data_IF_806048029127
#
_entry.id   IF_806048029127
#
_cell.length_a   1.000
_cell.length_b   1.000
_cell.length_c   1.000
_cell.angle_alpha   90.00
_cell.angle_beta   90.00
_cell.angle_gamma   90.00
#
_symmetry.space_group_name_H-M   'P 1'
#
loop_
_entity.id
_entity.type
_entity.pdbx_description
1 polymer ?
#
# COMPACT_ATOMS: atom_id res chain seq x y z
N UNK A 1 26.38 11.36 -23.84
CA UNK A 1 26.72 12.50 -22.59
C UNK A 1 27.12 12.31 -20.99
N UNK A 2 28.19 12.25 -21.01
CA UNK A 2 28.68 11.76 -19.28
C UNK A 2 27.75 12.38 -18.36
N UNK A 3 27.09 13.81 -18.34
CA UNK A 3 26.27 14.14 -17.32
C UNK A 3 25.76 15.51 -18.69
N UNK A 4 24.54 15.22 -18.55
CA UNK A 4 23.18 16.88 -18.65
C UNK A 4 23.27 17.75 -17.29
N UNK A 5 22.97 18.67 -17.53
CA UNK A 5 22.61 19.82 -16.35
C UNK A 5 21.83 21.10 -16.83
N UNK A 6 20.31 20.91 -16.87
CA UNK A 6 19.41 21.82 -17.36
C UNK A 6 19.15 22.73 -15.97
N UNK A 7 19.38 24.01 -16.07
CA UNK A 7 19.56 24.82 -15.08
C UNK A 7 18.50 25.87 -15.19
N UNK A 8 17.81 26.50 -13.90
CA UNK A 8 16.93 27.21 -13.92
C UNK A 8 17.52 28.87 -14.54
N UNK A 9 17.31 29.20 -15.62
CA UNK A 9 17.70 30.34 -16.17
C UNK A 9 17.26 31.36 -16.07
N UNK A 10 16.62 32.09 -15.18
CA UNK A 10 15.94 33.34 -14.68
C UNK A 10 14.55 33.11 -14.92
N UNK A 11 13.83 34.26 -15.35
CA UNK A 11 12.49 34.72 -15.66
C UNK A 11 11.75 33.74 -16.56
N UNK A 12 11.88 32.77 -17.03
CA UNK A 12 11.63 32.04 -17.94
C UNK A 12 11.87 29.94 -17.53
N UNK A 13 12.78 29.88 -16.75
CA UNK A 13 13.18 28.53 -16.96
C UNK A 13 14.09 28.16 -18.21
N UNK A 14 14.96 27.26 -18.31
CA UNK A 14 15.63 26.65 -19.27
C UNK A 14 14.73 25.24 -19.89
N UNK A 15 14.53 25.71 -20.85
CA UNK A 15 13.80 24.20 -21.20
C UNK A 15 14.85 23.28 -22.66
N UNK A 16 14.97 21.77 -22.16
CA UNK A 16 15.24 21.26 -23.22
C UNK A 16 14.57 19.93 -23.36
N UNK A 17 14.16 20.21 -25.03
CA UNK A 17 13.31 18.95 -25.74
C UNK A 17 14.01 18.25 -26.42
N UNK A 18 13.86 17.13 -26.28
CA UNK A 18 14.76 15.95 -27.27
C UNK A 18 13.93 15.43 -27.86
N UNK A 19 13.67 15.44 -29.08
CA UNK A 19 12.49 14.71 -29.68
C UNK A 19 12.62 13.31 -30.16
N UNK A 20 13.78 12.80 -29.79
CA UNK A 20 14.43 11.50 -30.05
C UNK A 20 14.26 10.51 -28.38
N UNK A 21 15.84 9.86 -28.05
CA UNK A 21 16.03 9.12 -26.93
C UNK A 21 17.01 10.11 -26.20
N UNK A 22 16.73 10.05 -24.82
CA UNK A 22 18.24 10.47 -24.16
C UNK A 22 18.49 9.66 -23.55
N UNK A 23 19.90 9.54 -23.67
CA UNK A 23 20.70 8.55 -22.83
C UNK A 23 22.02 9.68 -22.40
N UNK A 24 22.37 9.22 -21.13
CA UNK A 24 23.55 9.91 -20.28
C UNK A 24 23.88 9.15 -19.10
N UNK A 25 24.53 9.38 -18.62
CA UNK A 25 25.01 8.72 -17.16
C UNK A 25 24.62 9.32 -16.43
N UNK A 26 24.99 10.76 -16.42
CA UNK A 26 23.72 11.70 -15.10
C UNK A 26 22.67 12.77 -15.92
N UNK A 27 21.73 12.78 -15.00
CA UNK A 27 21.15 14.02 -16.13
C UNK A 27 20.23 14.72 -14.44
N UNK A 28 20.86 15.86 -14.16
CA UNK A 28 20.32 17.06 -13.22
C UNK A 28 19.14 18.14 -13.78
N UNK A 29 17.90 18.44 -13.41
CA UNK A 29 16.86 18.82 -13.79
C UNK A 29 16.35 19.67 -12.97
N UNK A 30 17.14 21.07 -13.20
CA UNK A 30 16.74 22.51 -12.45
C UNK A 30 15.45 23.38 -12.78
N UNK A 31 15.44 23.28 -14.29
CA UNK A 31 14.44 23.71 -15.61
C UNK A 31 13.66 22.97 -15.82
N UNK A 32 13.11 22.60 -17.30
CA UNK A 32 12.25 21.93 -17.84
C UNK A 32 12.78 20.80 -18.71
N UNK A 33 12.67 19.41 -18.74
CA UNK A 33 12.91 18.48 -19.30
C UNK A 33 11.70 17.46 -20.09
N UNK A 34 12.14 17.33 -21.67
CA UNK A 34 10.86 17.15 -22.27
C UNK A 34 11.56 15.72 -23.28
N UNK A 35 10.97 14.55 -22.96
CA UNK A 35 11.95 13.69 -24.17
C UNK A 35 10.40 12.91 -24.83
N UNK A 36 11.01 13.25 -26.11
CA UNK A 36 9.46 12.49 -26.79
C UNK A 36 9.62 11.15 -26.88
N UNK A 37 10.86 10.30 -26.55
CA UNK A 37 10.95 8.74 -26.40
C UNK A 37 11.71 8.57 -25.33
N UNK A 38 12.06 7.36 -25.56
CA UNK A 38 12.86 6.79 -24.30
C UNK A 38 14.13 7.34 -23.54
N UNK A 39 13.82 7.65 -21.91
CA UNK A 39 15.18 8.40 -20.91
C UNK A 39 15.87 7.00 -20.44
N UNK A 40 17.01 6.97 -21.02
CA UNK A 40 18.26 5.92 -20.32
C UNK A 40 19.16 6.61 -19.56
N UNK A 41 19.10 7.17 -18.50
CA UNK A 41 20.42 7.35 -17.59
C UNK A 41 20.18 6.98 -16.19
N UNK A 42 21.85 6.31 -15.69
CA UNK A 42 21.47 5.82 -14.29
C UNK A 42 21.59 6.01 -13.04
N UNK A 43 21.55 7.89 -13.44
CA UNK A 43 21.53 8.72 -12.00
C UNK A 43 21.16 10.34 -12.39
N UNK A 44 19.46 10.70 -12.12
CA UNK A 44 18.99 11.43 -12.33
C UNK A 44 18.54 12.22 -10.99
N UNK A 45 18.50 12.98 -11.39
CA UNK A 45 18.00 14.15 -10.08
C UNK A 45 17.10 15.38 -10.71
N UNK A 46 15.64 15.55 -10.31
CA UNK A 46 14.53 16.59 -10.58
C UNK A 46 14.32 17.49 -9.26
N UNK A 47 14.60 18.41 -9.83
CA UNK A 47 14.17 19.29 -8.81
C UNK A 47 13.36 20.29 -9.86
N UNK A 48 13.62 20.56 -10.76
CA UNK A 48 12.42 21.18 -11.59
C UNK A 48 11.13 20.45 -12.42
N UNK A 49 11.04 20.63 -13.55
CA UNK A 49 9.84 19.33 -14.44
C UNK A 49 10.78 18.67 -15.16
N UNK A 50 10.16 17.38 -15.56
CA UNK A 50 10.46 16.34 -16.43
C UNK A 50 9.39 15.92 -16.77
N UNK A 51 9.07 15.81 -18.38
CA UNK A 51 8.11 14.99 -18.58
C UNK A 51 9.14 14.22 -19.80
N UNK A 52 8.72 12.08 -19.81
CA UNK A 52 9.20 11.13 -20.52
C UNK A 52 7.68 10.86 -21.49
N UNK A 53 7.33 10.53 -22.34
CA UNK A 53 6.49 10.37 -23.38
C UNK A 53 6.64 8.68 -23.87
N UNK A 54 8.17 8.30 -24.10
CA UNK A 54 8.67 6.85 -24.14
C UNK A 54 9.04 5.78 -22.77
N UNK A 55 9.42 4.96 -22.71
CA UNK A 55 10.28 4.37 -21.34
C UNK A 55 11.03 4.75 -20.97
N UNK A 56 11.26 4.76 -19.18
CA UNK A 56 12.61 5.07 -18.54
C UNK A 56 13.46 4.47 -18.21
N UNK A 57 14.30 4.24 -18.08
CA UNK A 57 15.47 3.39 -17.29
C UNK A 57 16.42 4.12 -16.53
N UNK A 58 16.31 4.15 -15.06
CA UNK A 58 17.31 4.57 -14.52
C UNK A 58 17.72 3.68 -13.46
N UNK A 59 18.98 4.35 -12.30
CA UNK A 59 19.18 3.00 -11.14
C UNK A 59 18.76 3.51 -9.93
N UNK A 60 19.08 5.01 -9.91
CA UNK A 60 18.81 5.99 -8.73
C UNK A 60 18.17 7.25 -9.23
N UNK A 61 16.84 7.74 -8.61
CA UNK A 61 15.85 8.41 -9.09
C UNK A 61 15.47 9.18 -7.80
N UNK A 62 16.03 10.38 -7.91
CA UNK A 62 15.69 11.34 -7.19
C UNK A 62 14.41 12.71 -7.61
N UNK A 63 13.71 12.33 -6.94
CA UNK A 63 12.64 13.84 -7.69
C UNK A 63 12.09 14.46 -6.38
N UNK A 64 12.66 16.15 -6.83
CA UNK A 64 12.08 17.13 -5.46
C UNK A 64 10.95 18.05 -6.11
N UNK A 65 11.24 17.86 -7.54
CA UNK A 65 10.35 18.78 -8.44
C UNK A 65 9.37 18.12 -8.81
N UNK A 66 8.77 17.83 -10.24
CA UNK A 66 8.05 17.34 -10.77
C UNK A 66 8.48 16.21 -11.91
N UNK A 67 8.21 14.76 -11.90
CA UNK A 67 8.49 13.66 -13.00
C UNK A 67 6.81 13.10 -13.47
N UNK A 68 6.88 13.53 -14.83
CA UNK A 68 5.71 12.67 -15.20
C UNK A 68 6.29 11.55 -16.50
N UNK A 69 5.74 10.26 -16.28
CA UNK A 69 6.40 9.51 -17.37
C UNK A 69 5.06 8.63 -18.03
N UNK A 70 4.90 9.03 -19.22
CA UNK A 70 3.15 8.49 -19.82
C UNK A 70 3.40 6.93 -19.82
N UNK A 71 4.41 6.29 -20.25
CA UNK A 71 4.65 4.90 -19.98
C UNK A 71 5.47 4.11 -18.86
N UNK A 72 6.06 2.82 -19.08
CA UNK A 72 6.77 2.43 -18.32
C UNK A 72 8.12 3.26 -17.62
N UNK A 73 8.31 2.89 -15.96
CA UNK A 73 9.87 3.01 -15.78
C UNK A 73 10.28 2.00 -14.82
N UNK A 74 11.74 1.89 -15.33
CA UNK A 74 12.24 0.86 -14.59
C UNK A 74 13.54 1.58 -13.93
N UNK A 75 13.62 1.35 -12.53
CA UNK A 75 14.48 1.95 -11.47
C UNK A 75 15.24 1.07 -10.79
N UNK A 76 16.17 1.35 -10.00
CA UNK A 76 16.54 0.40 -8.70
C UNK A 76 16.06 0.88 -7.65
N UNK A 77 16.68 2.39 -7.71
CA UNK A 77 16.37 3.00 -5.90
C UNK A 77 14.97 4.54 -7.15
N UNK A 78 13.91 4.35 -6.22
CA UNK A 78 13.55 6.15 -6.20
C UNK A 78 12.81 6.73 -4.99
N UNK A 79 13.61 8.21 -4.75
CA UNK A 79 13.38 9.06 -3.69
C UNK A 79 12.34 9.84 -3.90
N UNK A 80 10.88 10.12 -4.11
CA UNK A 80 10.21 11.14 -4.23
C UNK A 80 9.53 12.40 -2.77
N UNK A 81 10.14 13.65 -3.07
CA UNK A 81 9.86 14.24 -1.77
C UNK A 81 8.83 15.38 -2.83
N UNK A 82 8.82 15.09 -4.20
CA UNK A 82 7.74 15.97 -4.73
C UNK A 82 7.10 15.45 -5.35
N UNK A 83 6.55 15.27 -6.79
CA UNK A 83 4.87 15.31 -7.21
C UNK A 83 5.60 13.85 -8.52
N UNK A 84 5.43 12.92 -8.49
CA UNK A 84 5.44 11.76 -9.39
C UNK A 84 4.67 11.09 -10.19
N UNK A 85 4.57 11.10 -11.66
CA UNK A 85 3.52 10.16 -11.81
C UNK A 85 4.29 9.17 -13.06
N UNK A 86 3.89 8.07 -12.97
CA UNK A 86 3.72 6.90 -14.25
C UNK A 86 2.74 6.81 -14.72
N UNK A 87 2.34 6.31 -16.02
CA UNK A 87 1.11 6.51 -16.63
C UNK A 87 0.62 4.86 -16.63
N UNK A 88 1.58 3.94 -16.84
CA UNK A 88 1.73 2.59 -16.87
C UNK A 88 2.44 2.01 -15.68
N UNK A 89 3.01 0.94 -16.11
CA UNK A 89 3.74 0.39 -15.06
C UNK A 89 5.07 0.48 -14.22
N UNK A 90 5.26 0.34 -13.03
CA UNK A 90 6.95 0.32 -12.87
C UNK A 90 7.22 -0.59 -12.03
N UNK A 91 8.76 -0.93 -12.18
CA UNK A 91 9.41 -2.04 -12.15
C UNK A 91 10.60 -1.62 -11.21
N UNK A 92 10.74 -1.36 -9.79
CA UNK A 92 11.86 -0.45 -9.00
C UNK A 92 12.66 -2.48 -7.92
N UNK A 93 13.50 -2.35 -8.73
CA UNK A 93 14.55 -3.25 -8.27
C UNK A 93 14.66 -3.50 -6.28
N UNK A 94 14.85 -2.37 -5.52
CA UNK A 94 15.12 -2.57 -4.22
C UNK A 94 13.93 -1.53 -3.79
N UNK A 95 13.97 -0.16 -3.69
CA UNK A 95 12.68 0.41 -2.77
C UNK A 95 12.87 1.56 -3.59
N UNK A 96 11.42 2.38 -2.91
CA UNK A 96 10.55 3.24 -3.26
C UNK A 96 10.09 3.94 -2.39
N UNK A 97 10.94 5.10 -1.97
CA UNK A 97 10.36 6.05 -0.86
C UNK A 97 9.67 7.23 -1.42
N UNK A 98 8.32 7.43 -0.98
CA UNK A 98 7.32 8.57 -1.35
C UNK A 98 6.83 9.34 -0.13
N UNK A 99 8.10 10.72 0.39
CA UNK A 99 7.65 11.91 1.45
C UNK A 99 6.32 12.08 0.72
N UNK A 100 6.44 13.07 -0.92
CA UNK A 100 6.04 13.53 -1.10
C UNK A 100 4.32 13.06 -1.92
N UNK A 101 4.21 13.12 -3.73
CA UNK A 101 3.27 12.38 -4.01
C UNK A 101 3.45 11.65 -5.07
N UNK A 102 3.00 10.37 -5.03
CA UNK A 102 3.20 9.33 -6.20
C UNK A 102 2.23 8.85 -6.87
N UNK A 103 1.83 8.98 -8.28
CA UNK A 103 0.73 8.18 -8.47
C UNK A 103 1.15 6.64 -9.91
N UNK A 104 0.85 6.12 -9.50
CA UNK A 104 1.29 4.63 -10.49
C UNK A 104 -0.17 4.20 -11.02
N UNK A 105 -0.06 4.27 -12.45
CA UNK A 105 -1.47 3.76 -13.45
C UNK A 105 -1.75 2.43 -12.94
N UNK A 106 -0.34 2.20 -13.28
CA UNK A 106 -0.55 0.42 -13.29
C UNK A 106 0.00 -0.33 -12.08
N UNK A 107 1.18 -1.09 -12.41
CA UNK A 107 1.56 -2.11 -11.62
C UNK A 107 2.71 -1.36 -10.89
N UNK A 108 2.94 -1.67 -9.66
CA UNK A 108 4.30 -1.67 -9.09
C UNK A 108 4.50 -2.82 -8.78
N UNK A 109 6.09 -3.31 -8.82
CA UNK A 109 6.54 -4.25 -8.54
C UNK A 109 8.25 -4.00 -7.88
N UNK A 110 7.77 -3.62 -6.17
CA UNK A 110 9.04 -3.16 -5.79
C UNK A 110 9.10 -4.07 -4.46
N UNK A 111 10.48 -3.88 -3.92
CA UNK A 111 10.46 -5.31 -2.82
C UNK A 111 9.77 -4.24 -1.67
N UNK A 112 10.09 -3.26 -1.53
CA UNK A 112 10.37 -2.52 0.20
C UNK A 112 9.68 -0.65 -0.80
N UNK A 113 8.37 -0.35 0.41
CA UNK A 113 7.49 0.74 -0.45
C UNK A 113 7.32 1.51 1.08
N UNK A 114 8.37 2.30 0.95
CA UNK A 114 7.80 3.11 2.08
C UNK A 114 6.90 5.06 1.92
N UNK A 115 5.93 4.98 2.81
CA UNK A 115 4.92 6.08 2.45
C UNK A 115 4.82 7.39 3.32
N UNK A 116 5.60 7.70 3.40
CA UNK A 116 5.40 9.30 4.40
C UNK A 116 4.22 10.13 3.99
N UNK A 117 4.23 10.37 2.62
CA UNK A 117 3.62 11.27 2.04
C UNK A 117 1.91 10.83 1.03
N UNK A 118 1.85 10.94 0.07
CA UNK A 118 0.84 10.34 -0.73
C UNK A 118 0.96 9.48 -1.43
N UNK A 119 0.67 7.65 -1.70
CA UNK A 119 0.65 7.63 -2.67
C UNK A 119 -0.54 6.62 -3.48
N UNK A 120 -0.63 6.25 -4.53
CA UNK A 120 -1.80 5.51 -5.52
C UNK A 120 -1.06 5.19 -6.06
N UNK A 121 -1.73 4.32 -5.94
CA UNK A 121 -1.04 2.43 -7.15
C UNK A 121 -2.89 1.83 -7.80
N UNK A 122 -2.49 1.28 -8.93
CA UNK A 122 -3.49 0.32 -9.50
C UNK A 122 -3.16 -0.95 -8.81
N UNK A 123 -2.37 -1.56 -9.08
CA UNK A 123 -1.54 -2.75 -8.41
C UNK A 123 -0.27 -2.84 -7.48
N UNK A 124 -0.65 -3.24 -6.49
CA UNK A 124 0.84 -3.38 -5.70
C UNK A 124 1.66 -4.75 -5.23
N UNK A 125 2.54 -4.79 -6.11
CA UNK A 125 3.31 -5.95 -5.57
C UNK A 125 4.72 -5.84 -4.82
N UNK A 126 4.74 -6.34 -3.96
CA UNK A 126 5.84 -6.09 -2.49
C UNK A 126 6.08 -7.34 -1.69
N UNK A 127 7.01 -7.43 -1.05
CA UNK A 127 7.54 -7.94 -0.05
C UNK A 127 7.15 -7.11 1.31
N UNK A 128 7.55 -5.48 1.38
CA UNK A 128 7.43 -5.02 2.34
C UNK A 128 6.82 -3.70 2.04
N UNK A 129 5.69 -2.73 2.86
CA UNK A 129 5.44 -1.58 2.91
C UNK A 129 5.08 -1.45 4.14
N UNK A 130 5.69 0.05 4.44
CA UNK A 130 5.09 0.94 5.51
C UNK A 130 4.49 2.76 5.30
N UNK A 131 3.03 2.48 5.77
CA UNK A 131 2.30 3.42 5.55
C UNK A 131 2.13 4.60 6.59
N UNK A 132 3.43 5.54 6.74
CA UNK A 132 2.81 6.46 8.20
C UNK A 132 2.35 7.68 7.48
N UNK A 133 1.77 7.83 5.92
CA UNK A 133 1.14 9.16 5.36
C UNK A 133 -0.40 8.19 4.96
N UNK A 134 -0.84 8.51 3.71
CA UNK A 134 -1.76 7.92 2.91
C UNK A 134 -1.75 7.28 1.73
N UNK A 135 -2.17 5.90 1.51
CA UNK A 135 -1.87 4.70 0.58
C UNK A 135 -3.00 4.74 0.05
N UNK A 136 -3.31 4.91 -1.48
CA UNK A 136 -4.44 4.00 -1.95
C UNK A 136 -4.19 2.83 -3.16
N UNK A 137 -4.65 1.92 -3.12
CA UNK A 137 -4.68 1.13 -4.03
C UNK A 137 -5.58 -0.25 -4.76
N UNK A 138 -5.97 -0.64 -5.90
CA UNK A 138 -7.00 -1.27 -6.40
C UNK A 138 -6.36 -2.70 -5.64
N UNK A 139 -5.65 -3.13 -6.02
CA UNK A 139 -5.53 -4.66 -5.42
C UNK A 139 -3.90 -4.69 -4.89
N UNK A 140 -3.64 -5.61 -3.76
CA UNK A 140 -2.17 -5.58 -3.48
C UNK A 140 -2.00 -7.07 -2.90
N UNK A 141 -0.15 -7.26 -2.86
CA UNK A 141 -0.15 -8.64 -3.27
C UNK A 141 1.37 -8.48 -2.10
N UNK A 142 1.55 -8.35 -0.97
CA UNK A 142 2.17 -8.19 0.26
C UNK A 142 3.21 -8.99 0.95
N UNK A 143 4.38 -9.85 0.68
CA UNK A 143 5.16 -11.34 0.57
C UNK A 143 5.32 -11.31 1.76
N UNK A 144 4.98 -10.64 3.06
CA UNK A 144 5.95 -10.44 4.26
C UNK A 144 5.03 -9.50 5.31
N UNK A 145 5.30 -7.85 4.95
CA UNK A 145 4.64 -7.29 5.89
C UNK A 145 3.96 -6.09 5.58
N UNK A 146 2.75 -5.63 5.53
CA UNK A 146 2.05 -4.38 5.69
C UNK A 146 1.97 -3.61 6.98
N UNK A 147 2.43 -2.72 7.24
CA UNK A 147 2.55 -1.98 8.12
C UNK A 147 1.65 -0.40 8.11
N UNK A 148 0.85 -0.03 8.59
CA UNK A 148 -0.18 1.31 8.47
C UNK A 148 -0.10 1.72 10.26
N UNK A 149 0.62 3.06 10.19
CA UNK A 149 0.45 3.84 10.67
C UNK A 149 -0.29 5.42 10.46
N UNK A 150 -0.17 5.56 9.28
CA UNK A 150 -1.28 6.84 8.40
C UNK A 150 -2.26 5.91 8.13
N UNK A 151 -2.89 6.17 7.00
CA UNK A 151 -4.21 5.71 6.11
C UNK A 151 -4.31 4.57 5.09
N UNK A 152 -4.30 3.32 5.25
CA UNK A 152 -3.95 2.10 3.86
C UNK A 152 -5.80 2.18 3.31
N UNK A 153 -6.10 2.23 2.23
CA UNK A 153 -7.27 1.86 1.25
C UNK A 153 -7.22 0.64 -0.35
N UNK A 154 -7.25 -0.27 0.15
CA UNK A 154 -7.42 -1.72 -1.05
C UNK A 154 -8.71 -1.36 -1.04
N UNK A 155 -8.99 -1.04 -2.49
CA UNK A 155 -10.69 -1.75 -2.97
C UNK A 155 -10.88 -2.50 -3.39
N UNK A 156 -10.21 -3.11 -3.85
CA UNK A 156 -10.32 -4.55 -3.53
C UNK A 156 -9.32 -5.51 -3.00
N UNK A 157 -8.98 -6.84 -3.58
CA UNK A 157 -8.75 -7.66 -2.72
C UNK A 157 -7.03 -7.21 -2.15
N UNK A 158 -6.98 -7.77 -1.35
CA UNK A 158 -5.39 -8.09 -0.47
C UNK A 158 -5.24 -9.02 -0.07
N UNK A 159 -3.50 -9.67 -0.67
CA UNK A 159 -2.86 -11.20 0.02
C UNK A 159 -2.05 -10.54 0.97
N UNK A 160 -1.76 -10.85 1.99
CA UNK A 160 -0.88 -10.53 3.08
C UNK A 160 -0.25 -11.33 3.79
N UNK A 161 0.83 -11.82 4.25
CA UNK A 161 1.55 -12.67 5.15
C UNK A 161 1.00 -12.31 6.29
N UNK A 162 1.27 -10.52 6.43
CA UNK A 162 1.12 -9.71 7.60
C UNK A 162 0.58 -8.45 7.42
N UNK A 163 -0.74 -8.30 8.38
CA UNK A 163 -0.86 -6.17 8.36
C UNK A 163 -1.07 -6.11 9.64
N UNK A 164 -0.04 -5.47 10.37
CA UNK A 164 -0.64 -4.21 11.62
C UNK A 164 -1.24 -2.84 10.83
N UNK A 165 -2.06 -2.36 12.05
CA UNK A 165 -2.76 -1.31 11.60
C UNK A 165 -2.55 -0.64 13.15
N UNK A 166 -1.83 0.40 13.39
CA UNK A 166 -2.33 0.95 14.33
C UNK A 166 -2.81 2.45 14.16
N UNK A 167 -3.24 2.95 12.54
CA UNK A 167 -4.04 3.94 12.35
C UNK A 167 -5.25 3.42 12.00
N UNK A 168 -5.03 4.10 10.19
CA UNK A 168 -6.58 3.65 9.53
C UNK A 168 -6.54 2.92 8.35
N UNK A 169 -7.31 1.52 8.59
CA UNK A 169 -7.65 1.02 7.29
C UNK A 169 -8.41 0.64 6.66
N UNK A 170 -8.90 0.40 5.93
CA UNK A 170 -9.66 -0.06 4.36
C UNK A 170 -9.25 -1.27 3.54
N UNK A 171 -9.84 -2.16 3.73
CA UNK A 171 -9.66 -3.31 2.83
C UNK A 171 -11.12 -4.37 2.43
N UNK A 172 -11.11 -4.24 0.53
CA UNK A 172 -11.86 -4.63 0.16
C UNK A 172 -12.15 -5.93 0.46
N UNK A 173 -13.33 -6.65 -0.59
CA UNK A 173 -13.72 -7.96 -0.54
C UNK A 173 -12.98 -8.65 -0.97
N UNK A 174 -12.54 -10.13 -0.16
CA UNK A 174 -12.05 -11.37 -0.75
C UNK A 174 -10.79 -11.69 -0.67
N UNK A 175 -10.40 -10.69 0.94
CA UNK A 175 -8.43 -10.35 1.08
C UNK A 175 -8.24 -11.55 1.80
N UNK A 176 -7.04 -11.99 1.69
CA UNK A 176 -6.67 -12.97 2.31
C UNK A 176 -5.57 -12.51 3.53
N UNK A 177 -5.48 -12.72 4.43
CA UNK A 177 -3.86 -11.89 5.33
C UNK A 177 -4.43 -13.15 6.64
N UNK A 178 -2.77 -13.31 6.69
CA UNK A 178 -2.52 -14.75 7.26
C UNK A 178 -2.58 -14.22 8.90
N UNK A 179 -1.82 -12.94 9.33
CA UNK A 179 -2.05 -12.54 10.29
C UNK A 179 -2.39 -10.94 10.37
N UNK A 180 -3.40 -10.68 10.81
CA UNK A 180 -4.06 -9.21 10.80
C UNK A 180 -4.12 -8.82 12.23
N UNK A 181 -3.34 -7.68 12.64
CA UNK A 181 -3.31 -7.08 14.10
C UNK A 181 -3.79 -5.67 14.06
N UNK A 182 -4.80 -5.40 14.78
CA UNK A 182 -5.57 -3.67 14.45
C UNK A 182 -5.43 -3.35 16.23
N UNK A 183 -4.80 -2.43 16.07
CA UNK A 183 -4.91 -1.69 17.50
C UNK A 183 -5.15 0.14 17.24
N UNK A 184 -5.39 0.08 15.97
CA UNK A 184 -6.37 1.51 15.38
C UNK A 184 -7.18 1.20 15.16
N UNK A 185 -7.59 1.20 13.80
CA UNK A 185 -9.36 0.83 13.12
C UNK A 185 -9.02 0.63 11.92
N UNK A 186 -9.78 -0.38 11.92
CA UNK A 186 -9.68 -1.22 10.76
C UNK A 186 -11.19 -1.38 10.07
N UNK A 187 -11.31 -1.90 8.48
CA UNK A 187 -12.43 -2.32 7.92
C UNK A 187 -12.25 -3.27 7.19
N UNK A 188 -12.58 -4.74 7.14
CA UNK A 188 -12.04 -5.53 6.58
C UNK A 188 -13.71 -6.04 5.23
N UNK A 189 -13.64 -5.76 4.33
CA UNK A 189 -14.97 -6.43 3.47
C UNK A 189 -15.31 -7.94 3.38
N UNK A 190 -16.26 -8.08 2.65
CA UNK A 190 -16.74 -9.39 2.34
C UNK A 190 -16.18 -10.27 2.35
N UNK A 191 -16.14 -11.27 2.08
CA UNK A 191 -15.68 -12.81 2.17
C UNK A 191 -14.24 -13.14 2.59
N UNK A 192 -13.75 -12.49 3.85
CA UNK A 192 -12.09 -12.17 3.89
C UNK A 192 -11.87 -13.66 4.66
N UNK A 193 -10.70 -13.81 4.34
CA UNK A 193 -10.17 -15.05 5.15
C UNK A 193 -8.41 -14.95 5.77
N UNK A 194 -9.13 -15.26 6.96
CA UNK A 194 -8.01 -14.87 7.82
C UNK A 194 -6.74 -16.29 8.54
N UNK A 195 -6.16 -16.22 9.12
CA UNK A 195 -5.36 -17.22 10.01
C UNK A 195 -5.58 -17.07 11.86
N UNK A 196 -5.03 -15.53 11.44
CA UNK A 196 -4.91 -14.85 13.07
C UNK A 196 -5.22 -13.79 12.95
N UNK A 197 -6.38 -13.15 13.51
CA UNK A 197 -7.06 -11.56 14.20
C UNK A 197 -6.86 -11.45 15.25
N UNK A 198 -5.97 -10.20 16.23
CA UNK A 198 -5.54 -9.37 17.06
C UNK A 198 -5.88 -8.28 17.14
N UNK A 199 -7.32 -8.16 17.86
CA UNK A 199 -7.70 -5.95 17.79
C UNK A 199 -7.67 -6.19 18.99
N UNK A 200 -6.94 -4.59 19.78
CA UNK A 200 -6.89 -4.04 20.69
C UNK A 200 -7.51 -2.83 20.46
N UNK A 201 -7.49 -2.57 19.16
CA UNK A 201 -8.84 -1.20 18.49
C UNK A 201 -10.21 -1.46 18.37
N UNK A 202 -10.06 -1.19 17.20
CA UNK A 202 -11.53 -1.49 16.34
C UNK A 202 -11.65 -1.98 14.89
N UNK A 203 -12.10 -3.28 14.83
CA UNK A 203 -12.05 -4.10 13.20
C UNK A 203 -13.81 -4.00 13.51
N UNK A 204 -13.86 -3.73 11.87
CA UNK A 204 -15.04 -4.11 11.19
C UNK A 204 -15.01 -5.85 10.29
N UNK A 205 -15.33 -6.19 10.13
CA UNK A 205 -15.83 -7.31 9.16
C UNK A 205 -17.13 -7.66 8.43
N UNK A 206 -16.54 -7.81 7.27
CA UNK A 206 -17.95 -7.87 6.38
C UNK A 206 -18.33 -9.67 6.56
N UNK A 207 -19.12 -9.62 5.54
CA UNK A 207 -19.95 -11.03 5.56
C UNK A 207 -19.18 -11.80 5.12
N UNK A 208 -19.66 -13.37 5.64
CA UNK A 208 -18.85 -14.46 5.26
C UNK A 208 -17.45 -14.85 5.84
N UNK A 209 -17.13 -13.62 7.04
CA UNK A 209 -15.77 -13.94 7.24
C UNK A 209 -14.99 -15.13 8.05
N UNK A 210 -13.76 -16.03 7.40
CA UNK A 210 -13.73 -17.02 7.75
C UNK A 210 -11.76 -16.94 8.66
N UNK A 211 -11.72 -17.34 9.71
CA UNK A 211 -10.60 -17.23 10.38
C UNK A 211 -10.28 -18.41 11.37
N UNK A 212 -9.03 -18.92 11.63
CA UNK A 212 -8.73 -19.91 12.55
C UNK A 212 -8.81 -19.66 13.78
N UNK A 213 -8.54 -18.10 14.30
CA UNK A 213 -8.72 -17.71 15.79
C UNK A 213 -8.40 -16.26 15.69
N UNK A 214 -9.42 -15.94 16.09
CA UNK A 214 -9.62 -14.31 16.49
C UNK A 214 -9.82 -14.00 18.10
N UNK A 215 -8.89 -12.86 18.79
CA UNK A 215 -8.25 -12.53 19.86
C UNK A 215 -8.64 -11.00 20.02
N UNK A 216 -10.38 -10.73 20.74
CA UNK A 216 -10.46 -9.49 20.87
C UNK A 216 -10.34 -8.82 21.88
N UNK A 217 -9.93 -7.98 22.64
CA UNK A 217 -9.52 -7.07 23.34
C UNK A 217 -10.11 -5.70 23.94
N UNK A 218 -10.29 -5.28 22.01
CA UNK A 218 -10.88 -3.96 21.86
C UNK A 218 -12.15 -3.90 21.62
N UNK A 219 -12.90 -3.88 20.31
CA UNK A 219 -13.72 -3.89 19.74
C UNK A 219 -14.05 -4.19 18.83
N UNK A 220 -14.92 -5.50 18.68
CA UNK A 220 -14.91 -6.07 17.15
C UNK A 220 -16.69 -6.02 16.47
N UNK A 221 -16.90 -5.94 15.63
CA UNK A 221 -17.94 -6.05 14.38
C UNK A 221 -18.03 -6.79 13.15
N UNK A 222 -18.66 -7.71 13.53
CA UNK A 222 -19.36 -8.70 12.01
C UNK A 222 -20.30 -8.38 11.59
N UNK A 223 -20.64 -8.26 10.22
CA UNK A 223 -21.88 -8.73 9.42
C UNK A 223 -22.68 -10.07 9.09
N UNK A 224 -23.36 -10.33 9.16
CA UNK A 224 -23.18 -11.95 8.60
C UNK A 224 -22.75 -12.92 9.22
N UNK A 225 -22.45 -14.54 8.81
CA UNK A 225 -21.51 -15.07 8.97
C UNK A 225 -19.95 -14.66 9.65
N UNK A 226 -20.00 -15.13 10.44
CA UNK A 226 -18.30 -15.22 11.22
C UNK A 226 -17.72 -16.28 11.40
N UNK A 227 -17.15 -17.40 10.74
CA UNK A 227 -16.73 -18.93 11.04
C UNK A 227 -15.35 -18.85 11.08
N UNK A 228 -14.94 -19.16 12.44
CA UNK A 228 -13.57 -19.88 13.23
C UNK A 228 -13.64 -21.43 13.07
N UNK A 229 -12.53 -22.05 12.61
CA UNK A 229 -12.25 -23.07 12.55
C UNK A 229 -12.00 -23.48 14.04
N UNK A 230 -11.35 -22.36 15.19
CA UNK A 230 -10.23 -23.21 15.94
C UNK A 230 -11.29 -21.59 17.05
N UNK A 231 -10.63 -20.77 17.45
CA UNK A 231 -10.80 -20.63 18.47
C UNK A 231 -11.42 -18.77 18.30
N UNK A 232 -12.33 -18.39 19.48
CA UNK A 232 -12.89 -17.16 19.89
C UNK A 232 -12.37 -16.81 21.42
N UNK A 233 -11.94 -15.32 21.26
CA UNK A 233 -11.09 -15.20 22.71
C UNK A 233 -11.67 -13.82 22.69
N UNK A 234 -12.71 -13.29 23.93
CA UNK A 234 -13.20 -11.96 23.86
C UNK A 234 -12.97 -11.99 25.30
N UNK A 235 -12.32 -10.75 25.38
CA UNK A 235 -12.05 -10.06 27.10
C UNK A 235 -12.32 -8.73 26.88
N UNK A 236 -12.52 -7.66 25.50
CA UNK A 236 -13.57 -6.88 25.26
C UNK A 236 -14.66 -6.97 24.57
N UNK A 237 -14.98 -6.51 23.73
CA UNK A 237 -16.57 -6.69 22.94
C UNK A 237 -16.62 -7.04 21.67
N UNK A 238 -18.09 -7.80 21.32
CA UNK A 238 -17.83 -8.26 20.24
C UNK A 238 -19.22 -8.13 19.78
N UNK A 239 -19.82 -7.36 18.77
CA UNK A 239 -21.38 -7.79 17.99
C UNK A 239 -20.42 -8.71 16.67
N UNK A 240 -22.13 -9.49 16.44
CA UNK A 240 -22.09 -9.84 15.35
C UNK A 240 -23.26 -10.96 14.60
N UNK A 241 -24.47 -10.72 14.31
CA UNK A 241 -24.97 -11.61 13.48
C UNK A 241 -25.52 -12.95 13.56
N UNK A 242 -24.15 -14.07 13.37
CA UNK A 242 -23.90 -15.09 13.67
C UNK A 242 -22.52 -15.33 13.23
N UNK A 243 -22.24 -16.34 14.76
CA UNK A 243 -21.04 -16.63 14.69
C UNK A 243 -21.04 -18.28 15.06
N UNK A 244 -19.78 -19.09 14.53
CA UNK A 244 -19.58 -20.25 14.47
C UNK A 244 -17.94 -20.40 14.91
N UNK A 245 -17.33 -21.04 15.96
CA UNK A 245 -16.66 -21.50 16.62
C UNK A 245 -16.54 -23.06 17.01
N UNK A 246 -14.60 -23.08 16.75
CA UNK A 246 -14.59 -24.75 17.81
C UNK A 246 -14.66 -24.51 19.18
N UNK A 247 -13.99 -22.74 20.02
CA UNK A 247 -14.58 -22.88 21.07
C UNK A 247 -14.09 -21.35 21.33
N UNK A 248 -15.88 -20.69 22.13
CA UNK A 248 -15.57 -19.24 22.05
C UNK A 248 -15.30 -19.15 23.93
N UNK A 249 -14.72 -18.63 24.23
CA UNK A 249 -14.06 -17.67 25.16
C UNK A 249 -14.55 -16.27 25.75
N UNK A 250 -15.63 -16.22 26.75
CA UNK A 250 -16.01 -14.87 26.84
C UNK A 250 -15.47 -14.06 28.23
N UNK A 251 -14.71 -13.33 28.42
CA UNK A 251 -14.72 -12.74 29.79
C UNK A 251 -15.10 -11.02 29.74
N UNK A 252 -15.68 -10.68 28.60
CA UNK A 252 -15.91 -9.52 28.19
C UNK A 252 -17.24 -9.59 27.55
N UNK A 253 -17.85 -8.83 27.08
CA UNK A 253 -18.85 -8.56 26.25
C UNK A 253 -19.31 -9.50 24.68
N UNK A 254 -20.41 -9.85 24.86
CA UNK A 254 -20.46 -10.81 23.52
C UNK A 254 -22.16 -10.29 22.87
N UNK A 255 -22.59 -9.59 22.46
CA UNK A 255 -23.82 -9.50 21.85
C UNK A 255 -24.00 -9.83 20.19
N UNK A 256 -24.52 -11.62 20.01
CA UNK A 256 -25.14 -11.63 18.75
C UNK A 256 -26.45 -12.43 18.77
N UNK A 257 -26.96 -12.15 17.38
CA UNK A 257 -28.19 -13.18 17.36
C UNK A 257 -28.09 -14.81 17.69
N UNK A 258 -27.23 -15.32 16.97
CA UNK A 258 -26.73 -16.80 17.19
C UNK A 258 -25.30 -16.97 17.31
N UNK A 259 -25.03 -17.68 18.19
CA UNK A 259 -23.36 -18.27 18.80
C UNK A 259 -23.71 -19.64 18.84
N UNK A 260 -22.40 -20.06 17.99
CA UNK A 260 -22.29 -21.87 18.12
C UNK A 260 -20.92 -22.62 17.90
N UNK A 261 -20.88 -23.19 19.25
CA UNK A 261 -19.46 -23.80 19.45
C UNK A 261 -19.39 -25.27 20.07
N UNK A 262 -18.46 -26.13 20.03
CA UNK A 262 -18.15 -26.98 20.70
C UNK A 262 -17.82 -26.85 21.72
N UNK A 263 -17.57 -26.17 22.47
CA UNK A 263 -17.08 -25.65 23.92
C UNK A 263 -17.66 -23.74 23.50
N UNK A 264 -18.01 -23.59 25.04
CA UNK A 264 -18.30 -22.30 25.17
C UNK A 264 -17.91 -22.03 26.66
N UNK A 265 -16.73 -20.89 27.08
CA UNK A 265 -16.32 -20.47 28.61
C UNK A 265 -17.11 -19.31 28.67
N UNK A 266 -18.08 -18.96 29.66
CA UNK A 266 -18.13 -17.90 30.20
C UNK A 266 -17.91 -17.37 31.26
N UNK A 267 -16.54 -16.14 31.72
CA UNK A 267 -16.23 -16.24 33.11
C UNK A 267 -16.25 -14.65 33.39
#
# INVERSE_FOLDING_TARGET
>A
AERIKIRNGGRGGSKLIVGGNLTAEETAIDGALIVEKDFNCPQVKIMGSCAVYGNTNVETYEVSGSAKHELNLNATEVDISGSFKVGEDAIIKEELEVSGSAKIGGMLDCPEVEVGGSFVCNNLITNSTDVSGSAKTSTAQVGDKLNVSGSYKCEGSIIAAKLSVSGSSKVGDDSKIEKLSVSGSSRAGDNCKFVDVKVSGSLGLGANTIAENINVSGSCSSSGLLRLSEKLQISGSLSGDEIEAGEISVSGSLNCEIAKADLINIG
#
